data_IF_302602541184
#
_entry.id   IF_302602541184
#
_cell.length_a   1.000
_cell.length_b   1.000
_cell.length_c   1.000
_cell.angle_alpha   90.00
_cell.angle_beta   90.00
_cell.angle_gamma   90.00
#
_symmetry.space_group_name_H-M   'P 1'
#
loop_
_entity.id
_entity.type
_entity.pdbx_description
1 polymer ?
#
# COMPACT_ATOMS: atom_id res chain seq x y z
N UNK A 1 -17.20 -2.80 -19.63
CA UNK A 1 -18.28 -1.76 -19.05
C UNK A 1 -17.70 -0.36 -18.92
N UNK A 2 -18.73 0.56 -19.02
CA UNK A 2 -18.36 1.37 -19.10
C UNK A 2 -18.20 2.36 -17.50
N UNK A 3 -18.88 2.03 -16.21
CA UNK A 3 -18.71 2.45 -15.12
C UNK A 3 -17.57 0.93 -14.35
N UNK A 4 -17.04 1.71 -13.43
CA UNK A 4 -16.62 0.49 -12.31
C UNK A 4 -17.81 -0.26 -11.66
N UNK A 5 -17.88 -1.52 -11.38
CA UNK A 5 -18.39 -1.77 -10.62
C UNK A 5 -18.31 -2.68 -9.24
N UNK A 6 -18.36 -2.63 -8.15
CA UNK A 6 -17.77 -2.51 -7.11
C UNK A 6 -19.17 -4.29 -6.46
N UNK A 7 -18.75 -4.96 -6.28
CA UNK A 7 -19.76 -6.36 -6.02
C UNK A 7 -19.24 -6.21 -4.17
N UNK A 8 -20.55 -5.57 -3.52
CA UNK A 8 -20.45 -5.72 -1.31
C UNK A 8 -20.76 -7.33 -1.38
N UNK A 9 -19.90 -7.90 -0.99
CA UNK A 9 -20.14 -9.10 -0.65
C UNK A 9 -19.86 -9.94 1.03
N UNK A 10 -21.26 -10.31 1.68
CA UNK A 10 -20.13 -10.57 3.09
C UNK A 10 -19.69 -11.92 3.11
N UNK A 11 -18.91 -12.11 3.43
CA UNK A 11 -18.24 -13.43 3.45
C UNK A 11 -18.80 -14.52 3.50
N UNK A 12 -20.22 -14.88 4.67
CA UNK A 12 -20.73 -16.05 5.15
C UNK A 12 -21.64 -16.37 3.99
N UNK A 13 -21.90 -15.55 2.84
CA UNK A 13 -22.47 -16.02 1.86
C UNK A 13 -22.12 -16.97 0.70
N UNK A 14 -20.46 -16.47 0.81
CA UNK A 14 -19.74 -17.25 -0.52
C UNK A 14 -19.20 -18.42 0.10
N UNK A 15 -19.96 -20.11 -0.25
CA UNK A 15 -19.62 -20.84 -0.16
C UNK A 15 -18.85 -21.43 -1.07
N UNK A 16 -18.74 -20.86 -2.28
CA UNK A 16 -18.60 -21.40 -3.34
C UNK A 16 -17.44 -19.90 -4.41
N UNK A 17 -16.54 -20.01 -4.96
CA UNK A 17 -15.45 -18.74 -6.14
C UNK A 17 -16.90 -18.83 -6.88
N UNK A 18 -17.32 -16.88 -6.64
CA UNK A 18 -18.00 -16.39 -7.65
C UNK A 18 -16.91 -16.42 -8.65
N UNK A 19 -16.86 -16.65 -10.12
CA UNK A 19 -16.29 -16.23 -11.17
C UNK A 19 -17.21 -14.06 -11.13
N UNK A 20 -16.07 -13.30 -10.51
CA UNK A 20 -16.10 -12.09 -11.15
C UNK A 20 -16.07 -11.87 -12.46
N UNK A 21 -16.46 -10.86 -13.15
CA UNK A 21 -16.32 -10.72 -14.73
C UNK A 21 -14.89 -9.72 -14.78
N UNK A 22 -13.87 -9.78 -15.47
CA UNK A 22 -12.73 -9.05 -15.78
C UNK A 22 -13.13 -7.47 -15.26
N UNK A 23 -14.07 -7.10 -15.31
CA UNK A 23 -14.06 -5.83 -14.95
C UNK A 23 -15.14 -5.07 -13.76
N UNK A 24 -15.24 -6.15 -12.79
CA UNK A 24 -16.04 -5.92 -11.70
C UNK A 24 -14.77 -6.27 -10.31
N UNK A 25 -14.63 -5.68 -9.34
CA UNK A 25 -14.19 -5.56 -8.05
C UNK A 25 -14.96 -6.32 -6.87
N UNK A 26 -14.50 -7.23 -6.48
CA UNK A 26 -15.21 -7.69 -4.93
C UNK A 26 -14.85 -6.91 -3.46
N UNK A 27 -15.48 -6.48 -3.07
CA UNK A 27 -15.41 -5.41 -1.91
C UNK A 27 -15.93 -6.80 -0.69
N UNK A 28 -15.03 -7.50 -0.04
CA UNK A 28 -15.04 -8.15 1.25
C UNK A 28 -15.71 -6.94 2.27
N UNK A 29 -16.96 -7.28 2.85
CA UNK A 29 -17.37 -6.20 4.11
C UNK A 29 -16.98 -7.52 5.13
N UNK A 30 -16.04 -6.55 5.94
CA UNK A 30 -15.70 -7.65 7.18
C UNK A 30 -16.24 -6.61 8.59
N UNK A 31 -16.90 -7.25 9.70
CA UNK A 31 -16.68 -6.55 11.49
C UNK A 31 -15.59 -7.46 11.17
N UNK A 32 -14.71 -6.14 12.23
CA UNK A 32 -12.73 -6.82 12.22
C UNK A 32 -13.74 -6.94 14.28
N UNK A 33 -14.85 -6.77 14.61
CA UNK A 33 -14.71 -7.25 16.12
C UNK A 33 -15.35 -8.62 15.95
N UNK A 34 -15.62 -9.25 14.65
CA UNK A 34 -16.24 -10.81 15.00
C UNK A 34 -14.49 -11.72 14.34
N UNK A 35 -13.98 -11.94 15.42
CA UNK A 35 -12.93 -13.05 14.91
C UNK A 35 -13.21 -13.73 13.85
N UNK A 36 -14.50 -14.60 13.93
CA UNK A 36 -14.98 -15.75 12.71
C UNK A 36 -14.89 -15.15 11.23
N UNK A 37 -15.60 -13.52 11.38
CA UNK A 37 -15.74 -13.24 10.02
C UNK A 37 -14.08 -12.99 9.36
N UNK A 38 -13.12 -12.62 10.09
CA UNK A 38 -11.53 -12.18 9.70
C UNK A 38 -11.40 -13.44 9.27
N UNK A 39 -11.37 -14.50 9.58
CA UNK A 39 -11.33 -16.14 8.97
C UNK A 39 -11.94 -16.26 7.65
N UNK A 40 -13.11 -15.93 7.80
CA UNK A 40 -14.00 -16.70 6.46
C UNK A 40 -13.48 -15.54 5.35
N UNK A 41 -13.37 -14.26 5.92
CA UNK A 41 -13.01 -13.25 4.83
C UNK A 41 -11.71 -13.78 4.27
N UNK A 42 -10.68 -13.94 4.81
CA UNK A 42 -9.12 -14.58 4.54
C UNK A 42 -9.13 -15.62 3.73
N UNK A 43 -9.98 -16.77 4.27
CA UNK A 43 -10.33 -17.92 3.27
C UNK A 43 -11.06 -17.67 1.79
N UNK A 44 -11.90 -16.75 1.61
CA UNK A 44 -12.68 -16.17 0.56
C UNK A 44 -11.49 -15.55 -0.39
N UNK A 45 -10.62 -14.41 0.23
CA UNK A 45 -9.77 -14.08 -0.58
C UNK A 45 -9.05 -14.97 -0.84
N UNK A 46 -8.49 -16.16 -0.67
CA UNK A 46 -7.45 -17.53 -1.33
C UNK A 46 -8.66 -18.03 -2.53
N UNK A 47 -9.88 -18.04 -2.59
CA UNK A 47 -10.90 -18.65 -3.08
C UNK A 47 -11.04 -17.88 -4.75
N UNK A 48 -10.68 -16.61 -4.39
CA UNK A 48 -11.20 -15.35 -5.14
C UNK A 48 -9.89 -14.97 -5.87
N UNK A 49 -8.87 -15.72 -5.87
CA UNK A 49 -7.23 -15.36 -6.30
C UNK A 49 -7.48 -14.43 -7.66
N UNK A 50 -7.84 -14.97 -8.34
CA UNK A 50 -8.25 -14.67 -9.70
C UNK A 50 -9.01 -13.08 -10.06
N UNK A 51 -9.68 -13.10 -9.07
CA UNK A 51 -10.51 -11.29 -9.41
C UNK A 51 -9.69 -10.38 -8.19
N UNK A 52 -9.92 -9.16 -8.69
CA UNK A 52 -9.71 -8.08 -7.83
C UNK A 52 -10.62 -7.68 -6.75
N UNK A 53 -9.72 -7.67 -6.06
CA UNK A 53 -11.02 -7.31 -4.27
C UNK A 53 -9.74 -6.05 -3.45
N UNK A 54 -11.06 -5.57 -2.22
CA UNK A 54 -10.59 -5.01 -1.55
C UNK A 54 -11.64 -5.37 -0.21
N UNK A 55 -10.81 -4.28 0.67
CA UNK A 55 -12.28 -4.60 1.95
C UNK A 55 -12.77 -2.91 2.17
N UNK A 56 -14.45 -3.62 3.06
CA UNK A 56 -15.17 -2.77 3.15
C UNK A 56 -15.43 -2.83 4.86
N UNK A 57 -14.23 -2.39 5.55
CA UNK A 57 -14.51 -2.30 7.20
C UNK A 57 -15.55 -1.27 7.63
N UNK A 58 -16.71 -2.40 8.81
CA UNK A 58 -17.66 -1.69 9.39
C UNK A 58 -16.87 -1.52 10.61
N UNK A 59 -16.18 -0.28 11.03
CA UNK A 59 -16.11 0.39 12.51
C UNK A 59 -17.24 0.37 13.32
N UNK A 60 -17.42 -0.46 14.59
CA UNK A 60 -18.21 -0.82 15.59
C UNK A 60 -17.37 0.13 16.55
N UNK A 61 -16.57 0.05 17.03
CA UNK A 61 -15.62 -0.02 17.89
C UNK A 61 -13.84 0.15 17.33
N UNK A 62 -13.54 0.93 18.30
CA UNK A 62 -11.72 1.13 18.02
C UNK A 62 -10.80 0.14 17.80
N UNK A 63 -10.31 -0.14 16.83
CA UNK A 63 -9.49 -0.92 16.10
C UNK A 63 -8.26 -1.02 17.07
N UNK A 64 -7.88 -2.93 17.80
CA UNK A 64 -7.50 -2.86 18.37
C UNK A 64 -6.09 -3.44 17.69
N UNK A 65 -4.57 -2.80 17.66
CA UNK A 65 -3.03 -2.79 17.13
C UNK A 65 -3.37 -4.23 16.35
N UNK A 66 -3.70 -5.61 16.96
CA UNK A 66 -3.92 -7.20 16.49
C UNK A 66 -4.83 -6.84 15.38
N UNK A 67 -6.15 -5.98 15.11
CA UNK A 67 -6.78 -6.58 14.69
C UNK A 67 -6.52 -5.79 13.52
N UNK A 68 -5.66 -4.68 13.59
CA UNK A 68 -5.08 -3.59 12.45
C UNK A 68 -3.75 -4.36 11.67
N UNK A 69 -3.16 -5.30 12.09
CA UNK A 69 -2.45 -6.10 11.83
C UNK A 69 -2.79 -7.29 10.89
N UNK A 70 -3.67 -7.75 11.73
CA UNK A 70 -4.08 -8.55 10.81
C UNK A 70 -5.03 -8.11 9.33
N UNK A 71 -5.55 -6.87 9.66
CA UNK A 71 -6.20 -6.76 8.18
C UNK A 71 -5.16 -6.54 7.48
N UNK A 72 -4.14 -5.86 7.21
CA UNK A 72 -2.97 -5.37 6.31
C UNK A 72 -2.19 -6.47 5.95
N UNK A 73 -2.49 -8.03 6.22
CA UNK A 73 -2.63 -9.53 5.30
C UNK A 73 -2.86 -9.63 4.45
N UNK A 74 -3.75 -9.20 4.16
CA UNK A 74 -5.10 -8.98 3.07
C UNK A 74 -3.98 -8.25 1.58
N UNK A 75 -3.30 -6.90 2.28
CA UNK A 75 -2.95 -7.02 1.03
C UNK A 75 -1.13 -7.25 0.08
N UNK A 76 -0.91 -8.42 1.12
CA UNK A 76 -0.09 -9.52 0.19
C UNK A 76 -1.08 -10.47 -0.85
N UNK A 77 -2.15 -10.30 -0.47
CA UNK A 77 -2.71 -11.21 -1.77
C UNK A 77 -2.49 -10.56 -3.04
N UNK A 78 -2.25 -11.17 -4.04
CA UNK A 78 -1.44 -10.67 -5.12
C UNK A 78 -2.89 -10.19 -6.18
N UNK A 79 -3.85 -9.85 -6.07
CA UNK A 79 -5.12 -10.05 -6.30
C UNK A 79 -5.90 -8.40 -5.26
N UNK A 80 -5.27 -7.95 -4.31
CA UNK A 80 -5.77 -7.03 -3.55
C UNK A 80 -5.77 -5.67 -4.71
N UNK A 81 -6.88 -4.90 -4.29
CA UNK A 81 -7.18 -3.74 -5.06
C UNK A 81 -5.94 -2.72 -4.41
N UNK A 82 -4.74 -2.66 -5.01
CA UNK A 82 -3.88 -1.43 -4.83
C UNK A 82 -3.57 -0.28 -6.23
N UNK A 83 -4.74 0.35 -6.37
CA UNK A 83 -4.53 1.35 -7.45
C UNK A 83 -3.53 2.32 -7.07
N UNK A 84 -2.62 2.50 -8.10
CA UNK A 84 -1.22 3.36 -7.41
C UNK A 84 -0.34 2.65 -6.56
N UNK A 85 -0.60 1.29 -6.73
CA UNK A 85 0.59 0.60 -5.97
C UNK A 85 0.12 0.68 -4.63
N UNK A 86 -1.03 1.88 -3.96
CA UNK A 86 -1.45 1.82 -2.58
C UNK A 86 -2.59 1.13 -2.36
N UNK A 87 -2.86 0.40 -1.38
CA UNK A 87 -3.52 -0.88 -0.84
C UNK A 87 -4.65 -0.26 -0.83
N UNK A 88 -5.92 -0.03 -1.29
CA UNK A 88 -7.40 1.07 -0.68
C UNK A 88 -7.84 -0.05 -0.03
N UNK A 89 -8.69 0.52 1.29
CA UNK A 89 -9.72 -0.12 1.69
C UNK A 89 -10.91 0.84 2.35
N UNK A 90 -12.24 0.71 2.08
CA UNK A 90 -13.16 1.22 2.66
C UNK A 90 -13.60 1.03 4.38
N UNK A 91 -13.99 2.52 4.66
CA UNK A 91 -14.21 2.38 6.20
C UNK A 91 -15.50 3.34 6.30
N UNK A 92 -16.44 2.34 6.79
CA UNK A 92 -18.01 2.91 7.24
C UNK A 92 -18.10 2.83 8.96
N UNK A 93 -19.24 3.19 9.53
CA UNK A 93 -18.96 3.40 11.15
C UNK A 93 -20.45 4.55 11.37
N UNK A 94 -21.04 4.14 12.44
CA UNK A 94 -22.43 5.48 12.70
C UNK A 94 -21.26 6.13 14.11
N UNK A 95 -20.02 5.98 14.03
CA UNK A 95 -19.27 6.97 15.19
C UNK A 95 -17.87 7.30 13.82
N UNK A 96 -18.20 8.72 14.23
CA UNK A 96 -17.06 9.59 13.26
C UNK A 96 -15.49 9.45 14.57
N UNK A 97 -15.57 9.27 15.32
CA UNK A 97 -14.16 9.71 16.12
C UNK A 97 -14.02 8.00 16.51
N UNK A 98 -14.95 7.06 16.78
CA UNK A 98 -14.44 5.58 16.48
C UNK A 98 -13.93 5.34 14.76
N UNK A 99 -14.85 6.03 13.69
CA UNK A 99 -13.77 5.80 12.22
C UNK A 99 -12.82 6.27 12.44
N UNK A 100 -12.46 7.66 12.97
CA UNK A 100 -11.22 8.68 12.89
C UNK A 100 -9.87 7.56 13.63
N UNK A 101 -9.94 7.12 14.17
CA UNK A 101 -9.56 6.16 15.78
C UNK A 101 -8.98 5.10 15.02
N UNK A 102 -10.02 4.17 14.00
CA UNK A 102 -9.26 2.99 13.24
C UNK A 102 -9.09 3.44 12.27
N UNK A 103 -8.89 4.59 11.54
CA UNK A 103 -8.14 4.74 10.55
C UNK A 103 -6.69 4.80 10.81
N UNK A 104 -6.32 5.93 11.83
CA UNK A 104 -5.27 6.43 12.80
C UNK A 104 -4.55 4.97 12.85
N UNK A 105 -5.08 3.79 13.32
CA UNK A 105 -4.59 2.84 13.52
C UNK A 105 -4.41 1.92 12.77
N UNK A 106 -4.92 1.88 11.12
CA UNK A 106 -4.33 1.14 10.20
C UNK A 106 -3.54 1.62 10.09
N UNK A 107 -3.12 3.42 9.88
CA UNK A 107 -2.12 3.91 9.31
C UNK A 107 -0.77 3.60 9.73
N UNK A 108 -0.77 3.43 11.17
CA UNK A 108 0.22 2.96 12.24
C UNK A 108 0.34 1.56 11.75
N UNK A 109 -0.50 0.97 12.07
CA UNK A 109 -0.01 -1.00 11.20
C UNK A 109 0.56 -0.97 10.44
N UNK A 110 0.02 0.39 9.16
CA UNK A 110 0.56 -0.14 8.22
C UNK A 110 2.28 0.28 7.94
N UNK A 111 2.66 1.60 8.72
CA UNK A 111 3.93 2.04 8.46
C UNK A 111 4.72 1.34 9.09
N UNK A 112 4.55 0.81 10.15
CA UNK A 112 5.26 -0.34 11.09
C UNK A 112 5.45 -1.70 9.83
N UNK A 113 4.64 -2.42 9.23
CA UNK A 113 4.93 -2.90 8.05
C UNK A 113 5.68 -2.56 6.69
N UNK A 114 6.08 -1.26 6.70
CA UNK A 114 7.06 -0.81 5.86
C UNK A 114 5.88 -0.41 4.77
N UNK A 115 4.70 0.02 4.53
CA UNK A 115 3.97 0.63 4.01
C UNK A 115 3.88 2.41 3.79
N UNK A 116 4.31 2.88 2.83
CA UNK A 116 4.50 4.08 2.95
C UNK A 116 2.90 4.85 3.36
N UNK A 117 1.87 4.70 3.07
CA UNK A 117 0.56 5.07 3.26
C UNK A 117 -0.46 3.63 2.59
N UNK A 118 -1.51 4.09 3.02
CA UNK A 118 -3.05 2.97 2.46
C UNK A 118 -3.68 4.30 2.42
N UNK A 119 -4.44 3.56 0.92
CA UNK A 119 -5.91 4.64 0.74
C UNK A 119 -6.89 4.25 1.11
N UNK A 120 -7.44 5.29 2.50
CA UNK A 120 -8.30 4.92 2.99
C UNK A 120 -9.90 5.32 2.59
N UNK A 121 -10.89 4.81 2.17
CA UNK A 121 -11.58 6.07 1.21
C UNK A 121 -13.03 5.37 2.55
N UNK A 122 -13.50 6.82 3.07
CA UNK A 122 -14.85 6.67 3.61
C UNK A 122 -15.97 6.14 2.84
N UNK A 123 -16.79 5.44 3.42
CA UNK A 123 -17.82 4.43 2.64
C UNK A 123 -19.29 5.69 2.94
N UNK A 124 -19.32 6.81 2.83
CA UNK A 124 -20.29 7.76 1.94
C UNK A 124 -20.49 7.97 1.15
N UNK A 125 -19.30 7.46 0.27
CA UNK A 125 -19.28 7.07 -1.00
C UNK A 125 -20.36 6.29 -1.43
N UNK A 126 -20.59 4.99 -0.38
CA UNK A 126 -21.77 3.64 -0.54
C UNK A 126 -23.05 4.21 -0.42
N UNK A 127 -23.19 5.44 -0.11
CA UNK A 127 -24.99 6.02 -0.09
C UNK A 127 -25.70 5.33 -1.19
N UNK A 128 -24.19 5.12 -2.09
CA UNK A 128 -25.56 4.98 -3.90
C UNK A 128 -25.47 3.32 -3.84
N UNK A 129 -25.27 2.30 -2.92
CA UNK A 129 -25.64 1.25 -2.64
C UNK A 129 -26.87 0.64 -2.79
N UNK A 130 -26.64 -0.53 -3.79
CA UNK A 130 -27.74 -1.01 -4.23
C UNK A 130 -27.93 -2.02 -3.98
N UNK A 131 -29.77 -2.98 -3.15
CA UNK A 131 -29.43 -4.56 -3.06
C UNK A 131 -29.70 -5.05 -3.93
N UNK A 132 -28.95 -6.44 -4.65
CA UNK A 132 -28.93 -6.83 -6.27
C UNK A 132 -30.33 -6.89 -6.20
N UNK A 133 -31.34 -7.71 -5.58
CA UNK A 133 -32.82 -8.01 -5.60
C UNK A 133 -33.30 -6.82 -6.07
N UNK A 134 -33.05 -5.57 -6.38
CA UNK A 134 -33.50 -4.83 -6.32
C UNK A 134 -33.28 -4.14 -8.08
N UNK A 135 -33.32 -4.98 -8.99
CA UNK A 135 -32.85 -4.71 -10.60
C UNK A 135 -33.46 -3.41 -11.01
N UNK A 136 -34.75 -3.02 -10.96
CA UNK A 136 -35.59 -2.24 -11.20
C UNK A 136 -34.71 -0.69 -10.79
N UNK A 137 -34.10 -0.69 -9.47
CA UNK A 137 -33.47 0.36 -9.00
C UNK A 137 -31.90 0.52 -9.76
N UNK A 138 -31.21 -0.47 -9.37
CA UNK A 138 -30.23 -0.45 -10.15
C UNK A 138 -30.18 -0.19 -11.89
N UNK A 139 -31.22 -0.77 -12.49
CA UNK A 139 -31.82 -0.33 -13.70
C UNK A 139 -31.73 1.23 -14.27
N UNK A 140 -32.87 1.58 -13.32
CA UNK A 140 -32.95 3.50 -13.49
C UNK A 140 -31.42 3.64 -13.13
N UNK A 141 -31.08 3.87 -11.96
CA UNK A 141 -29.90 4.30 -11.40
C UNK A 141 -28.26 4.15 -12.50
N UNK A 142 -28.46 3.25 -13.17
CA UNK A 142 -27.31 2.58 -14.22
C UNK A 142 -27.56 3.64 -15.27
N UNK A 143 -28.74 3.70 -15.58
CA UNK A 143 -29.14 4.32 -17.13
C UNK A 143 -29.63 5.51 -17.04
N UNK A 144 -29.40 6.53 -15.62
CA UNK A 144 -29.14 7.81 -15.55
C UNK A 144 -27.66 8.20 -15.25
N UNK A 145 -26.91 7.48 -14.58
CA UNK A 145 -25.67 7.81 -15.34
C UNK A 145 -25.45 7.45 -16.76
N UNK A 146 -25.61 6.42 -17.18
CA UNK A 146 -25.16 6.50 -18.74
C UNK A 146 -25.70 7.93 -19.37
N UNK A 147 -26.96 8.52 -19.29
CA UNK A 147 -27.19 9.67 -20.04
C UNK A 147 -26.52 10.55 -19.66
N UNK A 148 -25.73 10.35 -18.53
CA UNK A 148 -25.49 11.66 -18.13
C UNK A 148 -24.10 12.57 -18.92
N UNK A 149 -24.19 13.57 -19.01
CA UNK A 149 -23.02 14.28 -20.12
C UNK A 149 -21.68 13.76 -19.46
N UNK A 150 -21.48 14.14 -18.27
CA UNK A 150 -20.18 13.95 -17.40
C UNK A 150 -20.18 12.76 -17.13
N UNK A 151 -18.50 12.39 -17.55
CA UNK A 151 -18.44 10.51 -17.13
C UNK A 151 -17.82 10.79 -15.57
N UNK A 152 -18.42 10.75 -14.42
CA UNK A 152 -18.16 10.44 -13.27
C UNK A 152 -17.59 9.15 -12.68
N UNK A 153 -15.99 9.43 -12.10
CA UNK A 153 -15.20 8.31 -11.81
C UNK A 153 -15.88 7.41 -10.45
N UNK A 154 -17.13 7.94 -10.74
CA UNK A 154 -18.08 7.50 -9.31
C UNK A 154 -18.40 5.30 -10.01
N UNK A 155 -18.22 4.48 -9.04
CA UNK A 155 -18.45 3.18 -9.02
C UNK A 155 -19.89 2.87 -8.61
N UNK A 156 -20.40 1.83 -9.14
CA UNK A 156 -21.85 1.54 -9.27
C UNK A 156 -21.20 0.61 -7.84
N UNK A 157 -21.65 0.55 -6.63
CA UNK A 157 -21.75 -0.66 -5.61
C UNK A 157 -22.59 -1.17 -5.11
N UNK A 158 -22.68 -2.27 -5.37
CA UNK A 158 -24.16 -3.45 -5.26
C UNK A 158 -24.03 -4.57 -4.47
N UNK A 159 -24.99 -4.72 -3.36
CA UNK A 159 -24.78 -5.29 -2.23
C UNK A 159 -25.01 -6.77 -2.49
N UNK A 160 -24.33 -8.15 -2.86
CA UNK A 160 -24.82 -9.46 -3.01
C UNK A 160 -25.02 -10.33 -2.09
N UNK A 161 -26.34 -10.87 -2.11
CA UNK A 161 -26.97 -11.74 -0.69
C UNK A 161 -26.54 -13.09 -1.50
N UNK A 162 -26.30 -13.40 -2.44
CA UNK A 162 -26.20 -14.82 -2.70
C UNK A 162 -25.30 -14.99 -4.59
N UNK A 163 -24.88 -15.73 -4.19
CA UNK A 163 -23.48 -15.60 -5.37
C UNK A 163 -24.03 -15.65 -7.39
N UNK A 164 -25.38 -16.66 -7.47
CA UNK A 164 -26.52 -16.30 -8.16
C UNK A 164 -26.62 -14.52 -8.43
N UNK A 165 -27.02 -14.10 -7.60
CA UNK A 165 -27.41 -12.36 -7.95
C UNK A 165 -26.55 -11.64 -9.09
N UNK A 166 -25.33 -11.75 -8.89
CA UNK A 166 -24.04 -11.68 -9.31
C UNK A 166 -24.00 -11.13 -11.35
N UNK A 167 -24.53 -12.95 -11.10
CA UNK A 167 -24.35 -13.22 -13.09
C UNK A 167 -26.03 -12.62 -13.62
N UNK A 168 -26.72 -12.17 -12.74
CA UNK A 168 -28.39 -11.80 -12.91
C UNK A 168 -28.17 -10.05 -12.94
N UNK A 169 -27.41 -9.33 -12.26
CA UNK A 169 -27.18 -7.96 -12.14
C UNK A 169 -25.88 -7.52 -13.00
N UNK A 170 -24.91 -8.53 -13.55
CA UNK A 170 -24.23 -8.43 -14.69
C UNK A 170 -24.67 -8.20 -16.36
N UNK A 171 -25.46 -9.03 -15.85
CA UNK A 171 -26.65 -9.79 -17.31
C UNK A 171 -26.98 -8.46 -17.70
N UNK A 172 -27.94 -8.23 -16.22
CA UNK A 172 -29.02 -6.25 -16.30
C UNK A 172 -28.33 -5.19 -16.94
N UNK A 173 -26.56 -5.49 -16.52
CA UNK A 173 -26.11 -3.85 -16.25
C UNK A 173 -25.25 -3.59 -18.19
N UNK A 174 -24.95 -5.17 -18.31
CA UNK A 174 -24.89 -5.37 -19.97
C UNK A 174 -26.09 -5.15 -20.92
N UNK A 175 -27.08 -5.88 -21.01
CA UNK A 175 -28.44 -5.37 -21.15
C UNK A 175 -28.23 -3.98 -21.14
N UNK A 176 -28.81 -2.81 -20.50
CA UNK A 176 -28.43 -1.69 -20.27
C UNK A 176 -27.60 -0.89 -21.24
N UNK A 177 -26.45 -1.17 -21.07
CA UNK A 177 -25.22 -0.91 -22.05
C UNK A 177 -25.29 -1.15 -23.30
N UNK A 178 -25.87 -2.56 -23.84
CA UNK A 178 -25.91 -2.81 -25.07
C UNK A 178 -27.26 -1.78 -25.50
N UNK A 179 -28.44 -1.61 -25.10
CA UNK A 179 -29.07 -0.74 -25.45
C UNK A 179 -29.18 0.56 -25.39
N UNK A 180 -28.19 1.21 -24.46
CA UNK A 180 -27.56 2.89 -24.87
C UNK A 180 -26.31 2.63 -26.13
N UNK A 181 -25.82 1.91 -26.33
CA UNK A 181 -24.70 1.23 -27.55
C UNK A 181 -25.80 1.69 -28.48
N UNK A 182 -26.82 0.95 -28.84
CA UNK A 182 -27.86 1.07 -30.04
C UNK A 182 -28.58 2.43 -29.98
N UNK A 183 -28.98 2.73 -29.25
CA UNK A 183 -29.98 4.15 -29.04
C UNK A 183 -28.76 5.36 -29.25
N UNK A 184 -27.65 5.38 -28.57
CA UNK A 184 -26.40 6.76 -28.55
C UNK A 184 -25.34 6.26 -28.89
N UNK A 185 -24.79 5.77 -30.12
CA UNK A 185 -23.63 5.17 -30.41
C UNK A 185 -22.53 5.98 -30.50
N UNK A 186 -22.68 7.10 -31.03
CA UNK A 186 -21.61 8.66 -30.77
C UNK A 186 -21.01 8.57 -29.39
N UNK A 187 -22.19 8.73 -28.59
CA UNK A 187 -21.56 9.19 -27.08
C UNK A 187 -21.15 8.12 -26.22
N UNK A 188 -21.59 6.46 -26.56
CA UNK A 188 -20.78 5.34 -26.06
C UNK A 188 -19.73 5.55 -26.54
N UNK A 189 -19.46 5.71 -27.68
CA UNK A 189 -18.15 5.45 -28.28
C UNK A 189 -17.26 6.67 -27.43
N UNK A 190 -17.45 7.86 -27.56
CA UNK A 190 -16.67 8.54 -26.37
C UNK A 190 -16.44 8.65 -25.01
N UNK A 191 -17.89 8.02 -24.71
CA UNK A 191 -17.84 7.36 -23.16
C UNK A 191 -16.65 6.48 -23.13
N UNK A 192 -16.66 5.32 -23.77
CA UNK A 192 -15.35 4.21 -23.88
C UNK A 192 -14.42 4.80 -23.83
N UNK A 193 -14.02 5.82 -24.99
CA UNK A 193 -12.26 6.39 -25.14
C UNK A 193 -11.96 7.20 -24.15
N UNK A 194 -13.35 7.83 -23.57
CA UNK A 194 -13.15 8.58 -22.49
C UNK A 194 -12.53 7.66 -20.94
N UNK A 195 -13.20 7.08 -20.65
CA UNK A 195 -13.17 5.68 -19.91
C UNK A 195 -11.20 5.16 -19.97
N UNK A 196 -11.14 4.68 -21.39
CA UNK A 196 -9.57 4.37 -21.27
C UNK A 196 -8.82 4.99 -21.26
N UNK A 197 -8.95 6.94 -21.74
CA UNK A 197 -8.25 7.83 -21.41
C UNK A 197 -7.57 7.94 -19.79
N UNK A 198 -9.03 7.62 -19.07
CA UNK A 198 -8.74 7.96 -17.61
C UNK A 198 -7.55 6.55 -16.70
N UNK A 199 -8.11 5.68 -17.49
CA UNK A 199 -7.12 4.14 -17.09
C UNK A 199 -5.81 4.41 -17.48
N UNK A 200 -5.47 5.22 -18.74
CA UNK A 200 -4.36 5.52 -19.32
C UNK A 200 -3.50 6.82 -18.32
N UNK A 201 -4.72 7.67 -17.95
CA UNK A 201 -3.92 8.32 -16.88
C UNK A 201 -3.44 8.06 -15.44
N UNK A 202 -4.43 7.45 -14.81
CA UNK A 202 -4.34 6.50 -13.42
C UNK A 202 -2.45 5.48 -13.84
N UNK A 203 -2.85 5.03 -14.96
CA UNK A 203 -1.32 4.18 -15.38
C UNK A 203 -0.54 5.14 -15.63
N UNK A 204 -0.10 6.25 -15.94
CA UNK A 204 0.51 7.02 -16.34
C UNK A 204 1.06 7.88 -14.79
N UNK A 205 -0.06 8.28 -14.10
CA UNK A 205 0.39 8.62 -12.99
C UNK A 205 0.80 7.53 -11.72
N UNK A 206 0.60 6.40 -12.00
CA UNK A 206 1.34 5.47 -11.13
C UNK A 206 3.00 5.31 -11.92
N UNK A 207 3.18 5.26 -13.03
CA UNK A 207 4.71 4.92 -13.16
C UNK A 207 5.55 6.37 -12.91
N UNK A 208 4.91 7.44 -12.73
CA UNK A 208 5.32 8.65 -12.54
C UNK A 208 5.76 8.62 -11.01
N UNK A 209 5.24 7.96 -9.87
CA UNK A 209 5.25 7.87 -8.71
C UNK A 209 6.65 7.05 -8.20
N UNK A 210 5.99 6.03 -9.17
CA UNK A 210 7.10 4.77 -8.83
C UNK A 210 8.42 5.41 -9.43
N UNK A 211 8.49 6.22 -10.69
CA UNK A 211 9.90 6.56 -11.33
C UNK A 211 10.27 7.46 -10.25
N UNK A 212 9.94 8.59 -9.40
CA UNK A 212 9.94 9.72 -8.56
C UNK A 212 10.32 8.86 -6.88
N UNK A 213 9.92 7.59 -6.62
CA UNK A 213 10.46 6.75 -6.02
C UNK A 213 11.77 6.88 -5.76
N UNK A 214 11.86 6.03 -7.20
CA UNK A 214 12.94 5.01 -7.55
C UNK A 214 14.40 6.34 -7.64
N UNK A 215 13.88 7.44 -8.41
CA UNK A 215 15.27 8.77 -8.04
C UNK A 215 15.75 8.87 -6.85
N UNK A 216 14.34 9.09 -5.78
CA UNK A 216 15.02 9.22 -4.49
C UNK A 216 15.50 8.21 -3.78
N UNK A 217 15.06 6.99 -3.94
CA UNK A 217 16.35 5.96 -3.48
C UNK A 217 17.77 5.67 -3.94
N UNK A 218 17.85 6.39 -5.54
CA UNK A 218 19.15 6.76 -6.18
C UNK A 218 19.63 7.99 -5.49
N UNK A 219 19.38 8.99 -4.95
CA UNK A 219 19.79 10.31 -4.73
C UNK A 219 20.40 9.55 -3.09
N UNK A 220 19.39 9.04 -2.13
CA UNK A 220 19.45 8.64 -0.79
C UNK A 220 20.81 7.43 -0.61
N UNK A 221 20.58 6.43 -1.51
CA UNK A 221 22.31 5.75 -1.88
C UNK A 221 23.41 6.52 -2.54
N UNK A 222 23.25 7.52 -3.21
CA UNK A 222 24.27 8.49 -3.68
C UNK A 222 24.73 9.08 -2.49
N UNK A 223 24.68 9.94 -1.77
CA UNK A 223 24.95 10.35 -0.57
C UNK A 223 25.21 9.28 0.61
N UNK A 224 24.76 8.21 0.54
CA UNK A 224 25.26 7.28 1.62
C UNK A 224 26.52 7.30 0.90
N UNK A 225 26.97 6.70 -0.29
CA UNK A 225 28.09 6.40 -0.71
C UNK A 225 29.07 7.75 -0.76
N UNK A 226 28.96 8.73 -0.71
CA UNK A 226 29.24 10.25 -0.71
C UNK A 226 29.96 10.16 0.56
N UNK A 227 28.74 9.91 1.78
CA UNK A 227 29.15 10.26 2.92
C UNK A 227 30.68 9.18 3.64
N UNK A 228 30.39 7.77 2.97
CA UNK A 228 31.04 6.55 3.32
C UNK A 228 32.63 7.19 2.41
N UNK A 229 32.62 7.52 1.03
CA UNK A 229 33.31 8.10 0.95
C UNK A 229 34.65 8.82 1.53
N UNK A 230 33.78 10.09 1.81
CA UNK A 230 34.31 11.07 2.61
C UNK A 230 34.74 10.51 4.27
N UNK A 231 33.97 9.83 4.79
CA UNK A 231 34.70 9.17 6.35
C UNK A 231 35.80 8.52 6.17
N UNK A 232 35.99 7.59 4.84
CA UNK A 232 37.28 7.17 4.38
C UNK A 232 38.49 7.70 4.27
N UNK A 233 37.80 9.04 3.73
CA UNK A 233 39.16 9.87 3.39
C UNK A 233 39.25 10.70 4.26
N UNK A 234 38.35 11.25 5.23
CA UNK A 234 38.72 12.05 6.58
C UNK A 234 39.63 10.57 7.55
N UNK A 235 38.77 9.51 7.69
CA UNK A 235 39.69 8.34 8.31
C UNK A 235 41.25 8.52 8.09
N UNK A 236 41.38 8.41 6.21
CA UNK A 236 42.94 7.90 6.13
C UNK A 236 43.64 9.40 6.01
N UNK A 237 42.97 10.62 6.63
CA UNK A 237 43.78 11.81 6.65
C UNK A 237 44.13 11.65 7.91
N UNK A 238 43.64 11.28 8.65
CA UNK A 238 43.73 11.38 10.15
C UNK A 238 44.96 10.23 10.59
N UNK A 239 44.72 8.85 9.76
CA UNK A 239 45.61 7.90 10.01
C UNK A 239 46.99 8.53 9.39
N UNK A 240 47.13 9.07 8.21
CA UNK A 240 48.35 9.76 7.85
C UNK A 240 49.04 11.17 8.75
N UNK A 241 47.91 11.98 9.22
CA UNK A 241 48.48 13.38 9.85
C UNK A 241 48.96 12.99 11.53
N UNK A 242 47.92 11.79 12.40
CA UNK A 242 48.07 11.87 14.08
C UNK A 242 48.91 9.87 13.86
N UNK A 243 49.02 9.20 12.86
CA UNK A 243 49.57 8.00 13.00
C UNK A 243 51.49 7.92 13.04
N UNK A 244 51.55 9.32 11.71
CA UNK A 244 53.14 10.06 11.97
C UNK A 244 53.01 11.01 12.78
N UNK A 245 52.97 10.76 14.22
CA UNK A 245 53.97 11.97 15.29
C UNK A 245 55.27 11.13 14.82
N UNK A 246 56.01 12.72 14.59
CA UNK A 246 57.21 12.84 14.30
C UNK A 246 57.93 12.30 15.55
N UNK A 247 59.31 10.94 14.57
CA UNK A 247 60.03 10.35 15.99
C UNK A 247 60.55 10.64 16.67
N UNK A 248 60.61 12.09 16.84
CA UNK A 248 61.03 12.79 18.26
C UNK A 248 60.25 12.76 19.03
N UNK A 249 59.36 13.04 18.90
CA UNK A 249 57.91 13.29 19.35
C UNK A 249 57.47 12.04 20.38
N UNK A 250 57.40 10.77 19.74
CA UNK A 250 57.33 9.47 20.07
C UNK A 250 58.41 9.68 21.28
N UNK A 251 60.09 9.92 20.61
CA UNK A 251 61.08 9.81 21.60
C UNK A 251 60.95 10.47 22.86
N UNK A 252 60.34 11.95 22.64
CA UNK A 252 60.58 12.52 24.05
C UNK A 252 58.99 12.15 25.01
N UNK A 253 57.89 11.60 24.35
CA UNK A 253 57.01 11.31 25.17
C UNK A 253 57.70 9.90 26.12
N UNK A 254 58.68 8.67 25.49
CA UNK A 254 59.39 8.04 26.10
C UNK A 254 60.29 8.47 27.10
N UNK A 255 61.08 9.29 27.24
CA UNK A 255 62.25 9.95 28.24
C UNK A 255 61.12 10.40 29.11
N UNK A 256 60.02 11.32 28.77
CA UNK A 256 59.14 11.74 30.08
C UNK A 256 58.58 10.56 30.58
N UNK A 257 58.02 9.67 29.95
CA UNK A 257 57.61 8.35 30.67
C UNK A 257 58.75 7.27 31.54
N UNK A 258 59.94 7.77 31.21
CA UNK A 258 61.28 7.44 32.12
C UNK A 258 61.79 8.30 33.21
N UNK A 259 61.25 9.43 32.85
CA UNK A 259 61.58 10.42 34.40
C UNK A 259 60.15 10.57 35.02
N UNK A 260 59.15 10.13 34.50
CA UNK A 260 58.09 9.59 35.45
C UNK A 260 57.92 8.55 36.33
N UNK A 261 59.31 7.41 36.37
CA UNK A 261 59.42 6.25 37.05
C UNK A 261 58.50 5.26 36.36
N UNK A 262 57.68 5.32 35.33
CA UNK A 262 56.80 4.66 34.38
C UNK A 262 57.38 3.28 33.31
N UNK A 263 58.52 3.74 32.81
CA UNK A 263 59.49 2.94 31.89
C UNK A 263 60.99 3.01 32.53
N UNK A 264 61.80 2.29 32.27
CA UNK A 264 63.07 1.81 32.54
C UNK A 264 64.02 2.53 31.27
N UNK A 265 65.20 3.21 32.22
CA UNK A 265 66.47 4.06 31.19
C UNK A 265 67.15 2.53 30.31
N UNK A 266 66.72 1.84 30.12
CA UNK A 266 67.10 1.08 29.78
C UNK A 266 66.65 0.26 28.15
N UNK A 267 65.17 0.92 28.44
CA UNK A 267 64.02 0.92 27.06
C UNK A 267 64.26 1.74 26.42
N UNK A 268 65.30 2.80 26.48
CA UNK A 268 65.57 3.45 25.71
C UNK A 268 66.39 3.75 24.85
N UNK A 269 67.44 2.70 24.96
CA UNK A 269 68.27 2.20 24.11
C UNK A 269 68.77 0.22 23.63
N UNK A 270 67.72 0.25 23.91
CA UNK A 270 67.66 -1.02 23.44
C UNK A 270 66.87 -1.82 21.90
N UNK A 271 67.37 -1.65 21.16
CA UNK A 271 66.48 -2.26 19.70
C UNK A 271 66.15 -3.12 19.62
N UNK A 272 66.52 -4.22 20.55
CA UNK A 272 66.46 -5.30 20.55
C UNK A 272 64.69 -6.07 21.08
N UNK A 273 63.88 -4.76 21.42
CA UNK A 273 62.48 -4.94 21.98
C UNK A 273 61.55 -4.34 20.67
N UNK A 274 61.52 -4.84 19.93
CA UNK A 274 60.57 -4.64 18.17
C UNK A 274 59.36 -5.60 19.03
N UNK A 275 58.60 -5.47 19.90
CA UNK A 275 57.65 -6.62 19.92
C UNK A 275 56.24 -6.48 19.02
N UNK A 276 56.56 -5.63 17.44
CA UNK A 276 55.44 -5.76 16.12
C UNK A 276 56.21 -6.50 15.27
N UNK A 277 55.53 -8.09 15.66
CA UNK A 277 56.25 -8.89 14.24
C UNK A 277 54.63 -9.07 14.19
N UNK A 278 54.60 -8.83 12.89
CA UNK A 278 52.93 -8.81 12.32
C UNK A 278 51.88 -8.02 12.71
#
# INVERSE_FOLDING_TARGET
MLYDIYYIVTPQILQQPVKSTADATLVLAIDPANKNELSSCFQAAEQYINNPFCLLLTLQAALTPEQATALMAFFFFPNYLKPAVIPQIFVTGNNEGIVAAGIESLQQSAAAQAFSTIGVMPASNLENSYEARDTSVIKEAYKTRLLSPVMTTEAVYIRIAREEEIAGVQQLLTTEETLFEQQHAVLFTLKKQNRQLQQQVLQLGFLYQAAQQEISNQVSHNQILRSSSQATALQNYYNNEYEVLPLWYKRMGHIIKVLMGKRSFKSLYSDSSKKYRN
#
